data_IF_330960581993
#
_entry.id   IF_330960581993
#
_cell.length_a   1.000
_cell.length_b   1.000
_cell.length_c   1.000
_cell.angle_alpha   90.00
_cell.angle_beta   90.00
_cell.angle_gamma   90.00
#
_symmetry.space_group_name_H-M   'P 1'
#
loop_
_entity.id
_entity.type
_entity.pdbx_description
1 polymer ?
#
# COMPACT_ATOMS: atom_id res chain seq x y z
N UNK A 1 -11.08 47.75 -1.60
CA UNK A 1 -9.54 47.01 -2.29
C UNK A 1 -9.29 45.93 -1.71
N UNK A 2 -9.23 45.17 -0.77
CA UNK A 2 -9.41 43.81 -0.28
C UNK A 2 -9.69 43.05 -1.37
N UNK A 3 -10.75 43.15 -1.70
CA UNK A 3 -10.91 41.55 -2.73
C UNK A 3 -10.34 41.80 -4.38
N UNK A 4 -9.79 42.83 -4.98
CA UNK A 4 -8.50 43.25 -5.64
C UNK A 4 -7.29 42.09 -5.64
N UNK A 5 -7.11 42.00 -4.73
CA UNK A 5 -5.87 41.55 -4.00
C UNK A 5 -5.54 39.77 -4.09
N UNK A 6 -7.00 39.07 -3.61
CA UNK A 6 -6.97 38.14 -3.59
C UNK A 6 -6.94 37.73 -5.03
N UNK A 7 -7.50 38.01 -5.83
CA UNK A 7 -7.92 37.61 -6.93
C UNK A 7 -6.57 37.62 -7.96
N UNK A 8 -5.82 38.54 -7.78
CA UNK A 8 -4.19 38.44 -8.50
C UNK A 8 -3.27 37.60 -7.96
N UNK A 9 -3.27 36.98 -6.26
CA UNK A 9 -2.59 36.35 -6.18
C UNK A 9 -2.74 34.58 -6.34
N UNK A 10 -3.98 34.28 -6.78
CA UNK A 10 -4.56 33.52 -6.71
C UNK A 10 -3.84 33.64 -8.54
N UNK A 11 -4.28 33.92 -9.67
CA UNK A 11 -3.93 34.35 -10.71
C UNK A 11 -2.40 34.01 -10.90
N UNK A 12 -1.49 34.84 -10.16
CA UNK A 12 -0.28 34.51 -10.42
C UNK A 12 0.57 33.13 -9.89
N UNK A 13 -0.09 32.42 -8.90
CA UNK A 13 -0.15 30.61 -8.51
C UNK A 13 -0.14 29.95 -9.86
N UNK A 14 -1.06 30.15 -10.50
CA UNK A 14 -1.72 28.89 -11.83
C UNK A 14 0.00 29.65 -13.09
N UNK A 15 0.08 31.04 -13.04
CA UNK A 15 1.13 30.87 -13.96
C UNK A 15 2.23 30.29 -13.89
N UNK A 16 2.57 29.95 -12.73
CA UNK A 16 4.28 29.37 -12.03
C UNK A 16 4.17 28.35 -12.04
N UNK A 17 3.00 27.35 -12.84
CA UNK A 17 3.16 26.13 -12.97
C UNK A 17 3.13 25.25 -14.69
N UNK A 18 3.42 26.19 -15.13
CA UNK A 18 4.03 26.37 -17.12
C UNK A 18 5.21 26.06 -17.19
N UNK A 19 5.91 26.67 -16.21
CA UNK A 19 7.42 26.87 -16.86
C UNK A 19 8.20 25.80 -16.05
N UNK A 20 8.33 25.02 -16.74
CA UNK A 20 9.30 23.76 -16.30
C UNK A 20 9.51 22.83 -17.97
N UNK A 21 10.39 23.28 -18.85
CA UNK A 21 11.10 22.19 -19.47
C UNK A 21 10.04 21.83 -21.05
N UNK A 22 10.38 22.61 -22.12
CA UNK A 22 10.11 22.41 -23.60
C UNK A 22 10.91 21.22 -23.80
N UNK A 23 10.86 20.15 -23.33
CA UNK A 23 11.19 19.08 -24.72
C UNK A 23 10.42 18.44 -25.33
N UNK A 24 11.04 18.64 -26.82
CA UNK A 24 9.64 18.44 -28.30
C UNK A 24 10.08 16.74 -28.01
N UNK A 25 9.28 16.06 -27.33
CA UNK A 25 8.37 14.99 -28.30
C UNK A 25 7.24 14.72 -28.68
N UNK A 26 7.39 14.16 -30.20
CA UNK A 26 6.50 14.09 -31.37
C UNK A 26 5.48 13.65 -30.60
N UNK A 27 4.21 14.01 -30.67
CA UNK A 27 3.44 12.95 -29.84
C UNK A 27 3.10 11.92 -31.33
N UNK A 28 3.19 10.41 -30.86
CA UNK A 28 2.22 9.85 -31.50
C UNK A 28 0.63 10.23 -31.65
N UNK A 29 0.24 10.62 -32.60
CA UNK A 29 -1.29 10.46 -32.69
C UNK A 29 -2.31 9.66 -31.68
N UNK A 30 -2.13 9.40 -30.66
CA UNK A 30 -3.39 8.65 -30.24
C UNK A 30 -4.96 9.61 -30.80
N UNK A 31 -5.50 8.40 -31.35
CA UNK A 31 -7.37 9.15 -31.43
C UNK A 31 -7.68 9.39 -30.29
N UNK A 32 -7.82 10.20 -29.81
CA UNK A 32 -8.86 10.66 -28.57
C UNK A 32 -9.88 10.49 -29.23
N UNK A 33 -10.90 9.79 -28.91
CA UNK A 33 -12.12 9.85 -28.97
C UNK A 33 -12.67 10.94 -27.87
N UNK A 34 -12.97 11.80 -27.81
CA UNK A 34 -13.51 12.74 -26.69
C UNK A 34 -14.84 11.86 -25.74
N UNK A 35 -15.06 10.51 -25.36
CA UNK A 35 -15.02 10.25 -23.67
C UNK A 35 -15.25 11.41 -22.92
N UNK A 36 -16.01 12.28 -22.61
CA UNK A 36 -16.14 12.77 -21.45
C UNK A 36 -15.96 11.75 -20.51
N UNK A 37 -15.15 11.97 -19.40
CA UNK A 37 -15.38 10.77 -18.06
C UNK A 37 -16.99 10.83 -17.82
N UNK A 38 -17.12 9.38 -18.39
CA UNK A 38 -18.68 8.93 -17.58
C UNK A 38 -18.48 9.11 -16.04
N UNK A 39 -18.82 10.27 -15.38
CA UNK A 39 -19.01 10.17 -13.83
C UNK A 39 -20.41 9.57 -13.36
N UNK A 40 -20.03 8.30 -13.46
CA UNK A 40 -21.27 7.22 -12.76
C UNK A 40 -21.57 8.20 -11.12
N UNK A 41 -22.77 8.59 -11.59
CA UNK A 41 -22.99 8.72 -9.59
C UNK A 41 -22.90 7.64 -8.90
N UNK A 42 -21.99 7.72 -7.83
CA UNK A 42 -21.56 6.01 -7.17
C UNK A 42 -22.94 5.89 -6.24
N UNK A 43 -24.00 6.55 -5.99
CA UNK A 43 -25.41 5.52 -5.84
C UNK A 43 -26.24 5.37 -7.14
N UNK A 44 -25.98 5.31 -7.74
CA UNK A 44 -26.54 5.08 -9.29
C UNK A 44 -27.12 3.77 -8.90
N UNK A 45 -28.14 2.91 -9.20
CA UNK A 45 -29.36 1.91 -9.05
C UNK A 45 -29.20 1.77 -7.07
N UNK A 46 -28.35 2.43 -6.35
CA UNK A 46 -28.79 2.23 -5.03
C UNK A 46 -30.03 3.25 -4.49
N UNK A 47 -31.15 2.42 -4.22
CA UNK A 47 -32.48 2.75 -4.19
C UNK A 47 -32.00 3.99 -2.65
N UNK A 48 -33.44 4.54 -2.83
CA UNK A 48 -33.55 5.77 -1.39
C UNK A 48 -34.16 5.56 -0.53
N UNK A 49 -33.53 3.98 0.16
CA UNK A 49 -34.02 3.74 1.59
C UNK A 49 -33.20 4.77 2.57
N UNK A 50 -34.00 5.45 3.44
CA UNK A 50 -33.64 5.75 4.81
C UNK A 50 -34.04 4.87 5.78
N UNK A 51 -32.87 5.34 6.76
CA UNK A 51 -32.87 4.30 7.73
C UNK A 51 -33.17 4.90 9.22
N UNK A 52 -33.75 5.75 9.18
CA UNK A 52 -34.83 6.69 10.06
C UNK A 52 -33.68 7.03 11.60
N UNK A 53 -32.09 7.32 10.82
CA UNK A 53 -31.09 7.98 12.06
C UNK A 53 -30.29 6.76 12.54
N UNK A 54 -30.68 5.31 12.23
CA UNK A 54 -29.92 3.97 12.78
C UNK A 54 -28.33 4.51 12.80
N UNK A 55 -27.95 3.88 13.77
CA UNK A 55 -26.34 3.70 13.77
C UNK A 55 -25.86 2.81 13.27
N UNK A 56 -24.78 3.41 12.36
CA UNK A 56 -24.05 2.22 11.52
C UNK A 56 -22.50 1.84 12.44
N UNK A 57 -22.56 1.12 12.87
CA UNK A 57 -21.37 0.28 14.07
C UNK A 57 -20.35 -0.03 12.54
N UNK A 58 -19.09 0.77 12.97
CA UNK A 58 -17.99 0.29 12.23
C UNK A 58 -16.87 0.04 12.93
N UNK A 59 -16.60 -1.17 13.07
CA UNK A 59 -15.48 -1.57 14.14
C UNK A 59 -14.56 -1.23 13.54
N UNK A 60 -13.22 -0.53 13.90
CA UNK A 60 -12.24 0.02 13.19
C UNK A 60 -10.79 0.18 14.23
N UNK A 61 -9.93 -0.29 13.37
CA UNK A 61 -8.52 -0.69 14.20
C UNK A 61 -8.13 0.90 14.92
N UNK A 62 -7.64 1.08 16.07
CA UNK A 62 -7.44 2.23 16.30
C UNK A 62 -6.43 3.15 15.99
N UNK A 63 -5.28 2.26 15.39
CA UNK A 63 -4.07 3.27 14.69
C UNK A 63 -4.95 3.63 13.18
N UNK A 64 -6.35 3.25 12.04
CA UNK A 64 -6.55 3.69 11.40
C UNK A 64 -7.53 4.16 10.91
N UNK A 65 -8.22 5.08 12.61
CA UNK A 65 -9.44 5.85 12.89
C UNK A 65 -9.53 6.66 11.38
N UNK A 66 -8.48 7.61 11.46
CA UNK A 66 -8.53 8.86 10.58
C UNK A 66 -8.48 8.53 9.38
N UNK A 67 -8.11 6.89 9.12
CA UNK A 67 -8.41 6.88 7.29
C UNK A 67 -10.29 6.89 6.92
N UNK A 68 -11.28 6.42 8.33
CA UNK A 68 -12.19 6.65 7.86
C UNK A 68 -12.95 7.44 8.39
N UNK A 69 -13.02 7.66 9.56
CA UNK A 69 -13.99 8.69 10.45
C UNK A 69 -13.39 10.00 11.00
N UNK A 70 -13.33 11.15 10.46
CA UNK A 70 -12.84 12.49 10.68
C UNK A 70 -14.23 13.11 10.82
N UNK A 71 -13.96 14.09 12.44
CA UNK A 71 -15.24 14.72 12.91
C UNK A 71 -15.67 16.06 12.81
N UNK A 72 -14.34 16.74 12.33
CA UNK A 72 -14.70 17.65 11.22
C UNK A 72 -13.70 18.27 10.48
N UNK A 73 -14.44 19.13 9.48
CA UNK A 73 -13.40 19.78 8.58
C UNK A 73 -11.92 20.03 9.18
N UNK A 74 -10.91 20.12 8.51
CA UNK A 74 -9.39 20.52 9.72
C UNK A 74 -8.41 21.66 8.38
N UNK A 75 -9.11 21.92 7.20
CA UNK A 75 -8.39 22.00 5.98
C UNK A 75 -7.29 21.32 5.26
N UNK A 76 -7.01 20.05 6.07
CA UNK A 76 -6.40 18.93 5.40
C UNK A 76 -7.04 18.39 4.31
N UNK A 77 -6.52 18.09 3.61
CA UNK A 77 -7.59 17.53 2.18
C UNK A 77 -7.80 16.34 2.72
N UNK A 78 -6.92 15.35 2.48
CA UNK A 78 -7.82 14.00 3.08
C UNK A 78 -8.55 13.95 4.41
N UNK A 79 -8.26 14.60 5.07
CA UNK A 79 -9.31 14.55 6.42
C UNK A 79 -11.01 15.28 6.05
N UNK A 80 -10.79 16.22 5.08
CA UNK A 80 -12.06 17.17 4.49
C UNK A 80 -12.67 16.24 3.52
N UNK A 81 -12.26 15.33 3.08
CA UNK A 81 -12.37 14.30 2.08
C UNK A 81 -12.97 13.24 3.13
N UNK A 82 -12.54 12.84 3.72
CA UNK A 82 -13.20 11.77 4.85
C UNK A 82 -14.02 12.21 5.34
N UNK A 83 -14.22 13.22 5.71
CA UNK A 83 -15.07 13.99 6.64
C UNK A 83 -16.63 14.26 5.50
N UNK A 84 -16.34 15.02 4.37
CA UNK A 84 -17.58 15.07 3.46
C UNK A 84 -17.85 13.70 3.01
N UNK A 85 -17.33 12.71 2.67
CA UNK A 85 -17.65 11.84 1.87
C UNK A 85 -18.63 11.05 3.51
N UNK A 86 -18.25 11.15 4.36
CA UNK A 86 -19.11 10.46 5.57
C UNK A 86 -20.44 11.27 5.59
N UNK A 87 -20.27 12.07 5.71
CA UNK A 87 -21.27 13.34 5.95
C UNK A 87 -22.52 13.11 4.62
N UNK A 88 -21.78 12.88 3.55
CA UNK A 88 -22.82 12.46 2.15
C UNK A 88 -23.48 11.10 2.36
N UNK A 89 -22.89 9.96 2.83
CA UNK A 89 -23.30 8.78 3.24
C UNK A 89 -24.50 9.22 3.98
N UNK A 90 -24.21 9.79 5.19
CA UNK A 90 -25.26 9.90 6.15
C UNK A 90 -26.67 10.60 5.93
N UNK A 91 -26.42 11.41 5.33
CA UNK A 91 -27.26 12.08 4.99
C UNK A 91 -28.31 11.64 3.65
N UNK A 92 -27.63 10.84 2.85
CA UNK A 92 -27.96 10.23 1.88
C UNK A 92 -28.88 8.86 2.06
N UNK A 93 -28.64 8.43 3.18
CA UNK A 93 -29.31 7.16 3.66
C UNK A 93 -29.95 7.42 5.26
N UNK A 94 -30.27 8.58 5.97
CA UNK A 94 -30.14 9.22 7.25
C UNK A 94 -30.01 8.05 8.42
N UNK A 95 -28.42 7.49 7.98
CA UNK A 95 -28.01 6.66 8.94
C UNK A 95 -26.60 7.77 9.75
N UNK A 96 -26.23 7.58 10.64
CA UNK A 96 -25.26 7.88 11.84
C UNK A 96 -24.21 7.12 11.76
N UNK A 97 -22.99 7.30 11.44
CA UNK A 97 -21.77 6.45 11.24
C UNK A 97 -21.31 6.44 12.50
N UNK A 98 -21.12 5.49 13.47
CA UNK A 98 -20.82 5.28 14.70
C UNK A 98 -19.24 4.35 14.71
N UNK A 99 -18.06 5.29 14.94
CA UNK A 99 -16.84 4.18 14.81
C UNK A 99 -16.44 3.56 16.10
N UNK A 100 -16.46 2.53 16.25
CA UNK A 100 -16.09 1.85 17.55
C UNK A 100 -14.52 1.27 17.05
N UNK A 101 -13.92 1.75 18.27
CA UNK A 101 -12.56 1.59 18.49
C UNK A 101 -12.19 0.15 18.61
N UNK A 102 -10.98 -0.33 18.30
CA UNK A 102 -10.39 -1.63 19.00
C UNK A 102 -8.78 -1.79 18.66
N UNK A 103 -8.09 -1.95 19.68
CA UNK A 103 -7.01 -2.25 19.62
C UNK A 103 -6.62 -3.79 18.88
N UNK A 104 -5.86 -3.22 17.87
CA UNK A 104 -5.35 -4.87 16.68
C UNK A 104 -4.33 -4.79 16.48
N UNK A 105 -2.87 -4.39 17.34
CA UNK A 105 -1.74 -4.42 17.27
C UNK A 105 -1.87 -5.85 17.43
N UNK A 106 -0.55 -5.95 16.81
CA UNK A 106 0.06 -7.68 16.71
C UNK A 106 -0.32 -8.75 17.62
N UNK A 107 0.16 -7.81 18.81
CA UNK A 107 0.27 -8.85 20.22
C UNK A 107 -0.87 -8.62 20.73
N UNK A 108 -1.96 -7.77 20.60
CA UNK A 108 -3.68 -8.27 20.51
C UNK A 108 -4.51 -8.57 19.68
N UNK A 109 -3.79 -9.46 18.35
CA UNK A 109 -4.51 -9.90 17.68
C UNK A 109 -5.61 -10.92 17.68
N UNK A 110 -5.48 -11.54 19.04
CA UNK A 110 -6.40 -12.48 19.79
C UNK A 110 -7.77 -12.01 20.21
N UNK A 111 -7.32 -10.97 21.01
CA UNK A 111 -8.41 -10.20 21.50
C UNK A 111 -8.94 -9.58 20.37
N UNK A 112 -8.82 -8.99 19.24
CA UNK A 112 -9.43 -8.58 17.75
C UNK A 112 -10.29 -9.58 17.45
N UNK A 113 -9.70 -10.96 17.27
CA UNK A 113 -10.77 -11.75 16.68
C UNK A 113 -11.60 -12.53 17.70
N UNK A 114 -10.59 -12.48 18.59
CA UNK A 114 -12.14 -12.99 19.42
C UNK A 114 -13.31 -12.03 19.82
N UNK A 115 -13.01 -10.74 19.69
CA UNK A 115 -14.44 -9.62 19.68
C UNK A 115 -15.14 -9.46 18.58
N UNK A 116 -15.02 -10.17 17.46
CA UNK A 116 -15.67 -9.99 16.43
C UNK A 116 -16.15 -11.72 16.68
N UNK A 117 -15.40 -12.60 16.95
CA UNK A 117 -16.17 -13.97 17.21
C UNK A 117 -17.21 -14.30 18.43
N UNK A 118 -17.01 -12.98 18.83
CA UNK A 118 -18.13 -13.23 20.64
C UNK A 118 -19.24 -12.57 19.86
N UNK A 119 -19.25 -11.64 19.31
CA UNK A 119 -20.42 -10.83 18.66
C UNK A 119 -21.38 -12.09 17.57
N UNK A 120 -20.46 -12.31 16.88
CA UNK A 120 -21.31 -13.44 15.87
C UNK A 120 -21.67 -14.08 16.26
N UNK A 121 -21.20 -14.71 17.29
CA UNK A 121 -21.61 -16.12 17.70
C UNK A 121 -22.51 -16.27 18.71
N UNK A 122 -23.59 -14.67 19.29
CA UNK A 122 -23.85 -14.62 20.13
C UNK A 122 -25.21 -13.72 19.32
N UNK A 123 -25.20 -13.80 17.92
CA UNK A 123 -26.02 -13.43 17.43
C UNK A 123 -26.24 -11.68 17.85
N UNK A 124 -25.70 -10.94 18.22
CA UNK A 124 -25.63 -9.66 19.07
C UNK A 124 -26.02 -8.64 17.56
N UNK A 125 -25.18 -8.60 16.62
CA UNK A 125 -25.17 -7.85 15.45
C UNK A 125 -25.09 -6.18 15.75
N UNK A 126 -23.61 -6.47 16.67
CA UNK A 126 -23.14 -5.44 17.11
C UNK A 126 -22.48 -4.84 16.00
N UNK A 127 -22.22 -5.26 15.21
CA UNK A 127 -21.48 -4.73 14.10
C UNK A 127 -21.70 -4.74 12.77
N UNK A 128 -22.12 -3.14 12.06
CA UNK A 128 -22.80 -3.34 10.16
C UNK A 128 -21.05 -3.72 9.11
N UNK A 129 -20.15 -3.00 10.16
CA UNK A 129 -18.81 -3.22 9.27
C UNK A 129 -17.59 -3.29 9.80
N UNK A 130 -16.82 -3.98 9.38
CA UNK A 130 -14.85 -4.33 10.40
C UNK A 130 -14.29 -3.83 9.33
N UNK A 131 -12.85 -3.25 9.97
CA UNK A 131 -11.98 -2.65 9.29
C UNK A 131 -10.90 -3.40 9.65
N UNK A 132 -10.90 -4.57 8.62
CA UNK A 132 -10.05 -6.04 8.68
C UNK A 132 -8.76 -6.01 8.99
N UNK A 133 -7.79 -6.48 9.47
CA UNK A 133 -6.09 -6.84 9.51
C UNK A 133 -5.96 -7.64 8.75
N UNK A 134 -5.65 -7.40 7.22
CA UNK A 134 -5.62 -8.30 6.40
C UNK A 134 -4.25 -9.45 7.07
N UNK A 135 -3.63 -9.68 8.08
CA UNK A 135 -2.52 -10.19 8.22
C UNK A 135 -3.46 -11.59 9.37
N UNK A 136 -4.04 -11.02 10.12
CA UNK A 136 -5.17 -11.78 10.98
C UNK A 136 -6.70 -12.29 10.88
N UNK A 137 -7.24 -11.49 9.51
CA UNK A 137 -8.18 -11.45 9.43
C UNK A 137 -8.95 -13.19 8.70
N UNK A 138 -7.74 -13.29 8.10
CA UNK A 138 -8.09 -15.16 8.20
C UNK A 138 -8.50 -16.09 8.71
N UNK A 139 -8.51 -15.71 10.03
CA UNK A 139 -8.82 -16.84 10.90
C UNK A 139 -10.51 -16.72 11.26
N UNK A 140 -10.46 -15.95 11.01
CA UNK A 140 -12.59 -15.28 10.93
C UNK A 140 -12.63 -16.23 9.78
N UNK A 141 -12.05 -16.64 8.56
CA UNK A 141 -12.48 -17.54 7.46
C UNK A 141 -13.29 -18.94 7.89
N UNK A 142 -12.34 -19.79 8.89
CA UNK A 142 -12.74 -21.13 8.91
C UNK A 142 -13.46 -21.05 9.98
N UNK A 143 -14.18 -19.80 10.83
CA UNK A 143 -15.02 -19.94 11.70
C UNK A 143 -16.09 -19.38 11.25
N UNK A 144 -16.51 -19.13 10.33
CA UNK A 144 -17.44 -18.65 9.09
C UNK A 144 -18.18 -17.55 9.88
N UNK A 145 -17.41 -16.33 10.34
CA UNK A 145 -17.60 -15.10 10.89
C UNK A 145 -17.95 -14.36 9.99
N UNK A 146 -18.07 -14.56 8.79
CA UNK A 146 -18.08 -13.04 7.94
C UNK A 146 -19.20 -13.64 6.65
N UNK A 147 -20.24 -12.65 6.38
CA UNK A 147 -20.79 -12.71 5.04
C UNK A 147 -19.80 -13.12 3.68
N UNK A 148 -20.52 -14.25 2.72
CA UNK A 148 -19.60 -14.06 1.23
C UNK A 148 -20.25 -12.77 1.02
N UNK A 149 -19.30 -12.23 0.12
CA UNK A 149 -19.57 -11.04 -0.30
C UNK A 149 -20.22 -10.60 -1.90
N UNK A 150 -20.04 -11.83 -2.51
CA UNK A 150 -20.80 -12.38 -3.69
C UNK A 150 -22.80 -12.52 -3.08
N UNK A 151 -23.11 -12.22 -2.25
CA UNK A 151 -24.55 -12.82 -1.97
C UNK A 151 -24.64 -11.14 -1.14
N UNK A 152 -24.15 -10.22 -1.23
CA UNK A 152 -24.41 -8.97 -0.45
C UNK A 152 -24.68 -7.93 -1.73
N UNK A 153 -26.20 -7.79 -1.53
CA UNK A 153 -26.49 -6.50 -2.58
C UNK A 153 -25.65 -5.47 -2.70
N UNK A 154 -25.58 -4.53 -3.73
CA UNK A 154 -25.38 -3.40 -3.95
C UNK A 154 -23.76 -3.04 -3.73
N UNK A 155 -23.28 -4.33 -3.40
CA UNK A 155 -21.44 -3.63 -3.48
C UNK A 155 -20.95 -3.72 -4.43
N UNK A 156 -21.74 -3.78 -5.40
CA UNK A 156 -20.94 -3.79 -7.03
C UNK A 156 -19.48 -4.37 -7.38
N UNK A 157 -19.01 -5.62 -7.27
CA UNK A 157 -17.74 -5.28 -6.56
C UNK A 157 -16.81 -5.35 -8.34
N UNK A 158 -17.42 -5.50 -9.56
CA UNK A 158 -16.82 -5.21 -10.82
C UNK A 158 -16.70 -3.93 -11.16
N UNK A 159 -16.86 -2.52 -10.24
CA UNK A 159 -16.62 -1.34 -10.01
C UNK A 159 -15.23 -1.01 -9.89
N UNK A 160 -14.94 0.22 -10.71
CA UNK A 160 -13.22 0.29 -10.66
C UNK A 160 -13.00 0.87 -9.19
N UNK A 161 -13.83 1.02 -8.24
CA UNK A 161 -13.18 1.25 -6.97
C UNK A 161 -12.85 0.01 -6.42
N UNK A 162 -13.10 -0.99 -6.49
CA UNK A 162 -12.75 -2.12 -6.01
C UNK A 162 -11.10 -2.78 -6.74
N UNK A 163 -10.45 -3.64 -5.64
CA UNK A 163 -9.68 -3.91 -6.34
C UNK A 163 -9.88 -5.49 -7.02
N UNK A 164 -9.68 -5.80 -8.03
CA UNK A 164 -10.44 -6.60 -8.93
C UNK A 164 -9.31 -7.88 -8.93
N UNK A 165 -7.99 -7.60 -8.81
CA UNK A 165 -6.47 -8.32 -7.87
C UNK A 165 -6.89 -9.41 -6.85
N UNK A 166 -7.66 -8.52 -5.77
CA UNK A 166 -8.11 -9.24 -4.83
C UNK A 166 -9.14 -9.89 -4.97
N UNK A 167 -9.98 -9.53 -5.80
CA UNK A 167 -11.51 -9.98 -5.59
C UNK A 167 -11.01 -11.60 -6.11
N UNK A 168 -10.11 -11.73 -7.60
CA UNK A 168 -9.65 -12.59 -7.74
C UNK A 168 -9.01 -13.56 -7.17
N UNK A 169 -7.71 -13.11 -5.86
CA UNK A 169 -7.13 -13.56 -5.91
C UNK A 169 -7.77 -14.40 -4.41
N UNK A 170 -8.75 -13.50 -3.76
CA UNK A 170 -9.43 -13.97 -2.56
C UNK A 170 -10.80 -14.82 -2.64
N UNK A 171 -11.11 -14.77 -4.02
CA UNK A 171 -11.93 -15.80 -4.20
C UNK A 171 -12.00 -16.86 -4.22
N UNK A 172 -12.23 -17.99 -3.41
CA UNK A 172 -12.18 -19.76 -3.49
C UNK A 172 -13.46 -20.63 -3.30
N UNK A 173 -13.58 -21.33 -4.15
CA UNK A 173 -14.69 -22.32 -4.32
C UNK A 173 -16.32 -21.01 -4.66
N UNK A 174 -16.02 -19.74 -4.96
CA UNK A 174 -16.92 -19.10 -5.36
C UNK A 174 -17.24 -17.81 -4.12
N UNK A 175 -16.63 -18.42 -2.98
CA UNK A 175 -16.67 -17.15 -1.92
C UNK A 175 -15.68 -16.18 -1.87
N UNK A 176 -16.05 -15.20 -1.45
CA UNK A 176 -15.32 -14.24 -0.92
C UNK A 176 -15.66 -13.47 0.22
N UNK A 177 -14.98 -13.74 1.73
CA UNK A 177 -15.48 -13.29 2.77
C UNK A 177 -14.68 -11.97 2.89
N UNK A 178 -13.68 -11.18 2.30
CA UNK A 178 -13.18 -9.87 2.54
C UNK A 178 -12.78 -9.14 1.10
N UNK A 179 -12.52 -8.30 1.10
CA UNK A 179 -11.93 -7.05 0.21
C UNK A 179 -11.78 -5.55 0.46
N UNK A 180 -11.32 -5.02 -0.69
CA UNK A 180 -10.39 -3.54 -0.38
C UNK A 180 -10.59 -3.07 -1.42
N UNK A 181 -10.01 -1.85 -1.24
CA UNK A 181 -10.63 -0.74 -2.73
C UNK A 181 -10.71 0.84 -1.81
N UNK A 182 -10.94 1.78 -2.78
CA UNK A 182 -10.35 3.26 -2.40
C UNK A 182 -11.23 3.59 -1.18
N UNK A 183 -11.83 2.65 -0.51
CA UNK A 183 -12.72 3.18 1.23
C UNK A 183 -11.24 3.38 1.98
N UNK A 184 -10.23 1.74 1.90
CA UNK A 184 -8.84 2.01 2.38
C UNK A 184 -7.87 2.57 2.05
N UNK A 185 -8.04 4.12 2.36
CA UNK A 185 -6.91 5.02 2.01
C UNK A 185 -5.13 3.98 2.39
N UNK A 186 -5.34 3.47 3.26
CA UNK A 186 -3.51 2.96 3.96
C UNK A 186 -3.65 1.38 3.17
N UNK A 187 -4.28 1.20 1.84
CA UNK A 187 -4.04 0.38 1.12
C UNK A 187 -2.40 0.66 -0.20
N UNK A 188 -2.75 2.24 0.37
CA UNK A 188 -1.59 3.26 -1.11
C UNK A 188 -0.39 3.38 -0.34
N UNK A 189 -0.67 3.64 1.19
CA UNK A 189 0.91 4.11 1.86
C UNK A 189 1.45 2.77 2.66
N UNK A 190 0.57 1.51 2.34
CA UNK A 190 1.38 -0.06 2.57
C UNK A 190 1.80 -1.03 1.01
N UNK A 191 1.74 0.06 0.30
CA UNK A 191 2.50 -0.63 -0.87
C UNK A 191 4.29 -0.09 -0.85
N UNK A 192 5.13 -1.73 -0.93
CA UNK A 192 6.33 -1.38 -0.99
C UNK A 192 6.77 -0.41 -1.77
N UNK A 193 7.97 -0.23 -1.76
CA UNK A 193 8.46 0.79 -3.02
C UNK A 193 10.32 0.51 -2.67
N UNK A 194 11.08 0.81 -3.66
CA UNK A 194 12.22 1.25 -3.08
C UNK A 194 13.08 2.83 -3.38
N UNK A 195 13.11 3.50 -2.57
CA UNK A 195 13.63 4.43 -2.64
C UNK A 195 15.31 4.82 -3.54
N UNK A 196 15.55 6.04 -3.76
CA UNK A 196 16.81 6.01 -4.29
C UNK A 196 17.48 7.48 -3.51
N UNK A 197 18.44 7.78 -3.36
CA UNK A 197 18.86 8.92 -2.99
C UNK A 197 19.67 9.42 -4.90
N UNK A 198 18.91 10.48 -5.12
CA UNK A 198 19.60 10.81 -6.30
C UNK A 198 21.17 11.48 -6.40
N UNK A 199 21.35 11.91 -5.40
CA UNK A 199 22.52 12.58 -5.26
C UNK A 199 23.61 11.52 -4.72
N UNK A 200 23.57 10.55 -4.54
CA UNK A 200 24.44 9.16 -4.41
C UNK A 200 24.35 8.50 -5.69
N UNK A 201 23.05 8.51 -6.00
CA UNK A 201 23.82 7.91 -7.79
C UNK A 201 24.02 8.67 -8.75
N UNK A 202 24.59 10.08 -8.64
CA UNK A 202 24.91 10.95 -9.61
C UNK A 202 26.17 10.77 -8.87
N UNK A 203 27.19 10.60 -7.58
CA UNK A 203 28.28 10.68 -7.32
C UNK A 203 28.96 9.10 -7.39
N UNK A 204 28.38 8.17 -7.26
CA UNK A 204 28.56 6.52 -8.21
C UNK A 204 28.63 6.82 -8.92
N UNK A 205 27.97 7.83 -10.43
CA UNK A 205 27.91 7.80 -11.68
C UNK A 205 27.24 6.52 -12.84
N UNK A 206 25.79 6.00 -11.34
CA UNK A 206 24.77 4.97 -12.12
C UNK A 206 24.13 5.32 -13.04
N UNK A 207 23.65 4.46 -13.80
CA UNK A 207 22.61 4.79 -14.73
C UNK A 207 21.74 5.22 -13.78
N UNK A 208 20.75 5.76 -14.30
CA UNK A 208 19.42 6.33 -13.27
C UNK A 208 18.40 5.88 -13.58
N UNK A 209 17.96 5.17 -12.19
CA UNK A 209 17.09 3.92 -11.97
C UNK A 209 15.92 4.26 -12.57
N UNK A 210 15.22 5.80 -13.35
CA UNK A 210 13.99 6.15 -13.93
C UNK A 210 14.15 5.37 -15.31
N UNK A 211 14.94 5.82 -16.10
CA UNK A 211 15.59 5.01 -17.29
C UNK A 211 15.44 3.76 -17.82
N UNK A 212 15.98 3.01 -16.62
CA UNK A 212 16.21 1.14 -16.23
C UNK A 212 14.76 1.07 -16.20
N UNK A 213 13.30 1.26 -15.27
CA UNK A 213 12.31 1.55 -14.82
C UNK A 213 11.69 1.56 -16.28
N UNK A 214 11.69 2.68 -17.19
CA UNK A 214 10.59 2.73 -18.23
C UNK A 214 11.14 1.98 -19.18
N UNK A 215 12.71 1.46 -19.43
CA UNK A 215 13.14 0.62 -20.87
C UNK A 215 13.44 -0.83 -20.54
N UNK A 216 12.13 -0.98 -18.79
CA UNK A 216 11.92 -3.17 -18.37
C UNK A 216 13.24 -3.36 -18.35
N UNK A 217 14.15 -2.72 -18.09
CA UNK A 217 15.70 -3.42 -17.97
C UNK A 217 15.92 -3.28 -16.22
N UNK A 218 15.17 -2.51 -15.60
CA UNK A 218 15.05 -2.07 -13.98
C UNK A 218 14.55 -3.90 -13.32
N UNK A 219 16.03 -4.82 -13.18
CA UNK A 219 16.19 -6.30 -12.47
C UNK A 219 16.46 -6.44 -11.61
N UNK A 220 16.73 -7.28 -10.50
CA UNK A 220 17.16 -7.56 -9.33
C UNK A 220 18.86 -7.91 -9.69
N UNK A 221 19.42 -8.55 -10.61
CA UNK A 221 21.16 -7.90 -11.04
C UNK A 221 21.32 -6.68 -11.42
N UNK A 222 20.49 -5.83 -12.07
CA UNK A 222 20.58 -4.52 -12.20
C UNK A 222 20.96 -3.70 -10.60
N UNK A 223 19.88 -3.96 -10.11
CA UNK A 223 19.88 -3.41 -8.42
C UNK A 223 21.35 -3.95 -7.57
N UNK A 224 21.96 -5.05 -7.59
CA UNK A 224 22.75 -5.45 -7.62
C UNK A 224 24.50 -4.67 -8.45
N UNK A 225 24.64 -4.60 -9.62
CA UNK A 225 25.42 -3.30 -9.98
C UNK A 225 25.27 -1.77 -9.68
N UNK A 226 24.03 -1.69 -9.53
CA UNK A 226 23.68 -0.61 -9.21
C UNK A 226 24.46 -0.27 -7.54
N UNK A 227 24.33 -1.17 -6.60
CA UNK A 227 24.45 -0.81 -4.82
C UNK A 227 26.14 -1.61 -5.02
N UNK A 228 26.92 -2.20 -6.21
CA UNK A 228 28.04 -2.10 -5.74
C UNK A 228 29.31 -1.40 -5.80
N UNK A 229 30.38 -1.78 -5.24
CA UNK A 229 31.07 -0.78 -4.46
C UNK A 229 30.59 0.26 -3.84
N UNK A 230 29.47 0.63 -3.28
CA UNK A 230 28.67 1.75 -2.47
C UNK A 230 28.98 1.96 -1.15
N UNK A 231 29.76 0.46 -0.39
CA UNK A 231 29.39 0.90 1.02
C UNK A 231 30.47 1.56 1.48
N UNK A 232 30.96 1.95 2.36
CA UNK A 232 31.63 2.98 2.78
C UNK A 232 32.15 2.88 4.57
N UNK A 233 33.20 2.74 4.98
CA UNK A 233 32.96 2.77 6.68
C UNK A 233 33.60 4.12 6.75
N UNK A 234 32.52 5.14 7.13
CA UNK A 234 32.79 6.89 7.45
C UNK A 234 33.32 6.94 8.55
N UNK A 235 33.45 6.17 9.87
CA UNK A 235 33.63 6.71 11.11
C UNK A 235 35.68 5.97 11.46
N UNK A 236 35.76 5.22 10.20
CA UNK A 236 36.63 4.50 10.21
C UNK A 236 37.41 3.59 10.93
N UNK A 237 36.28 2.72 11.68
CA UNK A 237 36.87 1.95 12.56
C UNK A 237 37.12 0.76 12.32
N UNK A 238 36.91 0.61 10.95
CA UNK A 238 37.48 -0.70 10.55
C UNK A 238 36.10 -1.39 10.42
N UNK A 239 34.81 -1.37 10.68
CA UNK A 239 33.84 -2.30 10.64
C UNK A 239 32.83 -1.64 9.82
N UNK A 240 31.69 -2.13 9.38
CA UNK A 240 30.91 -2.20 8.87
C UNK A 240 29.57 -2.16 9.88
N UNK A 241 29.20 -1.07 9.96
CA UNK A 241 27.23 -0.78 10.89
C UNK A 241 26.30 -0.28 10.26
N UNK A 242 25.37 -0.10 10.99
CA UNK A 242 24.08 0.36 10.97
C UNK A 242 24.45 1.99 10.32
N UNK A 243 25.29 2.53 11.09
CA UNK A 243 25.69 4.07 10.89
C UNK A 243 26.75 4.60 9.76
N UNK A 244 26.82 3.50 8.71
CA UNK A 244 28.14 3.70 7.72
C UNK A 244 27.07 4.03 6.54
N UNK A 245 27.89 3.87 5.66
CA UNK A 245 27.06 4.13 4.03
C UNK A 245 26.79 2.64 3.33
N UNK A 246 25.91 2.40 3.05
CA UNK A 246 25.53 1.17 2.18
C UNK A 246 24.80 1.56 0.60
N UNK A 247 25.06 0.24 -0.14
CA UNK A 247 24.50 0.42 -1.16
C UNK A 247 23.18 0.24 -1.40
N UNK A 248 22.84 -0.65 -0.51
CA UNK A 248 21.30 -1.02 -0.07
C UNK A 248 20.45 -1.16 1.23
N UNK A 249 20.07 -0.59 1.94
CA UNK A 249 19.23 -0.43 3.43
C UNK A 249 18.10 -1.67 3.12
N UNK A 250 17.78 -2.45 3.92
CA UNK A 250 16.41 -2.66 3.70
C UNK A 250 16.32 -3.33 5.51
N UNK A 251 14.98 -3.80 5.53
CA UNK A 251 14.57 -4.51 6.72
C UNK A 251 14.45 -6.48 6.87
N UNK A 252 14.96 -7.19 7.61
CA UNK A 252 15.75 -8.70 6.56
C UNK A 252 13.78 -9.16 6.91
N UNK A 253 12.88 -9.43 7.31
CA UNK A 253 12.21 -10.22 7.03
C UNK A 253 11.16 -9.41 6.34
N UNK A 254 10.46 -7.96 6.16
CA UNK A 254 9.71 -7.80 5.50
C UNK A 254 10.18 -7.39 4.11
N UNK A 255 11.32 -7.25 3.56
CA UNK A 255 12.08 -7.58 1.97
C UNK A 255 11.94 -8.83 1.82
N UNK A 256 12.15 -9.96 2.21
CA UNK A 256 12.35 -10.95 1.87
C UNK A 256 10.60 -11.71 1.06
N UNK A 257 9.78 -11.00 2.22
CA UNK A 257 8.57 -11.22 1.64
C UNK A 257 8.05 -10.63 0.34
N UNK A 258 8.58 -9.61 0.42
CA UNK A 258 8.38 -8.84 -1.11
C UNK A 258 8.99 -9.06 -2.02
N UNK A 259 10.27 -9.63 -2.22
CA UNK A 259 10.79 -9.68 -3.42
C UNK A 259 10.28 -11.18 -3.77
N UNK A 260 9.65 -12.07 -3.40
CA UNK A 260 8.80 -13.32 -4.16
C UNK A 260 7.80 -12.61 -5.15
N UNK A 261 7.05 -11.45 -4.42
CA UNK A 261 5.99 -11.03 -5.47
C UNK A 261 6.46 -10.07 -6.28
N UNK A 262 7.44 -9.12 -5.97
CA UNK A 262 8.07 -8.48 -6.97
C UNK A 262 8.91 -9.44 -8.22
N UNK A 263 9.35 -10.82 -8.25
CA UNK A 263 9.93 -11.59 -9.03
C UNK A 263 8.74 -12.56 -9.31
N UNK A 264 7.55 -11.87 -9.60
CA UNK A 264 5.96 -12.72 -10.00
C UNK A 264 6.71 -14.55 -9.95
N UNK A 265 6.90 -14.33 -8.20
CA UNK A 265 6.71 -15.87 -7.55
C UNK A 265 5.68 -16.45 -6.63
N UNK A 266 4.35 -17.27 -7.04
CA UNK A 266 3.66 -17.79 -6.84
C UNK A 266 3.60 -18.80 -5.94
N UNK A 267 3.19 -18.72 -5.03
CA UNK A 267 2.93 -19.93 -3.91
C UNK A 267 2.33 -21.36 -3.55
N UNK A 268 1.13 -20.45 -4.25
CA UNK A 268 0.01 -21.14 -4.53
C UNK A 268 -0.57 -20.83 -6.17
N UNK A 269 -1.46 -21.68 -6.49
CA UNK A 269 -2.52 -21.76 -7.95
C UNK A 269 -4.07 -22.32 -7.52
N UNK A 270 -4.89 -21.81 -8.43
CA UNK A 270 -6.35 -22.08 -8.65
C UNK A 270 -6.06 -22.88 -10.02
N UNK A 271 -6.99 -23.94 -9.63
CA UNK A 271 -7.47 -24.99 -10.89
C UNK A 271 -9.16 -23.60 -11.19
N UNK A 272 -9.08 -24.59 -12.63
CA UNK A 272 -10.47 -23.64 -13.01
C UNK A 272 -11.77 -23.59 -12.47
N UNK A 273 -12.05 -24.47 -11.73
CA UNK A 273 -13.17 -24.62 -10.04
C UNK A 273 -12.96 -23.73 -9.36
N UNK A 274 -11.53 -22.57 -9.14
CA UNK A 274 -11.57 -21.87 -8.09
C UNK A 274 -10.73 -22.93 -6.81
N UNK A 275 -10.11 -23.81 -6.94
CA UNK A 275 -9.43 -24.69 -6.15
C UNK A 275 -8.43 -24.52 -6.04
N UNK A 276 -7.47 -24.30 -4.44
CA UNK A 276 -6.29 -23.82 -4.16
C UNK A 276 -5.32 -25.13 -3.97
N UNK A 277 -4.32 -24.80 -4.74
CA UNK A 277 -3.10 -25.78 -4.64
C UNK A 277 -1.71 -25.39 -4.16
N UNK A 278 -0.64 -25.90 -3.66
CA UNK A 278 -0.04 -25.20 -3.05
C UNK A 278 1.07 -25.74 -4.64
N UNK A 279 1.93 -24.43 -5.04
CA UNK A 279 2.98 -24.14 -6.33
C UNK A 279 4.26 -24.12 -5.74
N UNK A 280 4.54 -24.35 -5.18
CA UNK A 280 6.21 -23.77 -4.37
C UNK A 280 7.88 -24.61 -5.03
N UNK A 281 7.32 -25.96 -5.68
CA UNK A 281 8.50 -26.82 -5.94
C UNK A 281 8.72 -26.45 -7.23
N UNK A 282 9.43 -25.21 -7.98
CA UNK A 282 9.60 -24.77 -8.85
C UNK A 282 10.96 -24.08 -8.64
N UNK A 283 11.96 -24.11 -9.87
CA UNK A 283 13.11 -23.91 -10.24
C UNK A 283 13.38 -22.33 -10.01
N UNK A 284 12.39 -21.48 -10.77
CA UNK A 284 12.43 -20.02 -10.36
C UNK A 284 12.58 -19.65 -8.98
N UNK A 285 11.45 -20.37 -8.36
CA UNK A 285 11.59 -20.14 -6.58
C UNK A 285 12.96 -20.12 -6.00
N UNK A 286 13.59 -21.49 -6.45
CA UNK A 286 14.32 -21.74 -5.92
C UNK A 286 16.04 -20.86 -5.81
N UNK A 287 15.92 -20.53 -7.35
CA UNK A 287 17.15 -19.44 -7.81
C UNK A 287 16.79 -18.16 -7.31
N UNK A 288 15.58 -18.16 -6.76
CA UNK A 288 15.54 -16.84 -6.38
C UNK A 288 15.72 -16.72 -5.00
N UNK A 289 15.22 -17.58 -4.47
CA UNK A 289 15.50 -17.75 -2.79
C UNK A 289 17.45 -18.07 -2.72
N UNK A 290 18.37 -18.87 -3.58
CA UNK A 290 19.18 -18.30 -3.54
C UNK A 290 19.71 -17.13 -3.90
N UNK A 291 19.56 -16.21 -4.56
CA UNK A 291 20.03 -15.30 -4.69
C UNK A 291 19.80 -13.69 -3.51
N UNK A 292 18.51 -14.66 -3.24
CA UNK A 292 18.00 -13.08 -2.00
C UNK A 292 19.08 -13.90 -0.84
N UNK A 293 18.96 -14.88 -0.57
CA UNK A 293 19.96 -15.35 0.29
C UNK A 293 21.45 -15.07 -0.05
N UNK A 294 22.08 -14.92 -1.01
CA UNK A 294 23.16 -14.32 -1.25
C UNK A 294 23.45 -13.18 -1.04
N UNK A 295 22.47 -11.94 -1.41
CA UNK A 295 22.46 -10.55 -1.48
C UNK A 295 22.64 -10.45 0.49
N UNK A 296 21.81 -11.20 1.26
CA UNK A 296 21.38 -10.89 2.28
C UNK A 296 22.51 -11.34 3.44
N UNK A 297 23.94 -12.23 3.32
CA UNK A 297 24.68 -12.85 3.53
C UNK A 297 25.73 -12.62 3.38
N UNK A 298 26.32 -12.73 1.54
CA UNK A 298 27.81 -12.54 1.28
C UNK A 298 27.66 -10.98 0.38
N UNK A 299 26.97 -10.33 0.28
CA UNK A 299 26.71 -8.99 -0.20
C UNK A 299 27.55 -7.51 0.59
N UNK A 300 28.91 -7.26 0.03
CA UNK A 300 29.24 -6.30 1.17
C UNK A 300 28.50 -4.81 0.70
N UNK A 301 27.62 -4.73 0.08
CA UNK A 301 26.90 -3.31 -0.01
C UNK A 301 25.51 -3.24 0.28
N UNK A 302 25.01 -4.35 0.98
CA UNK A 302 24.03 -4.39 1.31
C UNK A 302 23.63 -4.89 3.19
N UNK A 303 22.72 -3.62 3.61
CA UNK A 303 22.65 -3.63 5.15
C UNK A 303 20.93 -4.47 5.02
N UNK A 304 20.94 -5.24 6.13
CA UNK A 304 19.73 -6.01 6.00
C UNK A 304 19.45 -5.62 8.07
N UNK A 305 18.80 -4.41 8.35
CA UNK A 305 18.40 -4.08 9.30
C UNK A 305 18.02 -5.40 9.82
N UNK A 306 18.16 -5.78 11.64
CA UNK A 306 17.23 -7.06 12.47
C UNK A 306 16.31 -6.15 13.07
N UNK A 307 15.53 -7.58 13.13
CA UNK A 307 14.10 -7.01 14.04
C UNK A 307 14.39 -6.64 15.06
N UNK A 308 15.09 -6.54 15.69
CA UNK A 308 15.87 -6.25 17.33
C UNK A 308 16.42 -4.78 17.13
N UNK A 309 16.55 -4.39 16.14
CA UNK A 309 16.87 -2.88 16.17
C UNK A 309 16.18 -2.00 16.50
N UNK A 310 16.18 -1.14 17.92
CA UNK A 310 14.98 -0.24 18.74
C UNK A 310 14.23 0.59 17.00
N UNK A 311 13.33 0.60 17.34
CA UNK A 311 12.12 1.53 16.31
C UNK A 311 12.82 1.49 15.03
N UNK A 312 12.82 0.25 14.91
CA UNK A 312 13.52 -0.44 13.05
C UNK A 312 13.22 0.86 12.30
N UNK A 313 12.18 0.87 11.91
CA UNK A 313 11.23 1.65 11.20
C UNK A 313 11.75 3.13 10.91
N UNK A 314 11.22 4.12 12.14
CA UNK A 314 12.34 4.99 11.77
C UNK A 314 13.52 5.43 11.85
N UNK A 315 14.32 4.12 11.88
CA UNK A 315 16.14 4.17 12.12
C UNK A 315 16.52 4.08 10.71
N UNK A 316 15.74 3.47 10.08
CA UNK A 316 15.92 3.23 8.63
C UNK A 316 15.72 4.52 8.05
N UNK A 317 14.64 4.79 8.08
CA UNK A 317 13.94 6.62 7.50
C UNK A 317 15.27 7.08 7.96
N UNK A 318 15.33 7.59 9.25
CA UNK A 318 16.68 8.29 9.49
C UNK A 318 17.99 8.40 8.85
N UNK A 319 18.54 6.97 9.05
CA UNK A 319 19.65 6.48 8.01
C UNK A 319 19.43 6.77 6.83
N UNK A 320 18.40 6.86 6.05
CA UNK A 320 18.08 7.34 4.62
C UNK A 320 18.22 8.34 3.89
N UNK A 321 17.55 9.14 4.83
CA UNK A 321 17.56 10.98 4.95
C UNK A 321 18.63 11.88 5.30
N UNK A 322 19.48 10.85 6.22
CA UNK A 322 21.04 11.32 6.53
C UNK A 322 22.18 11.47 5.38
N UNK A 323 21.39 10.38 4.32
CA UNK A 323 22.44 9.92 3.34
C UNK A 323 23.05 8.79 3.39
N UNK A 324 22.42 7.86 4.26
CA UNK A 324 23.16 6.66 5.22
C UNK A 324 23.57 5.19 4.04
N UNK A 325 22.66 5.09 2.77
CA UNK A 325 22.12 4.39 2.05
C UNK A 325 21.83 5.35 0.40
N UNK A 326 22.29 4.25 -0.71
CA UNK A 326 21.91 4.73 -2.15
C UNK A 326 20.21 4.20 -2.60
N UNK A 327 20.00 3.25 -1.87
CA UNK A 327 18.48 2.67 -1.89
C UNK A 327 18.14 2.43 -0.80
N UNK A 328 16.99 2.25 -0.15
CA UNK A 328 16.27 2.04 0.72
C UNK A 328 14.80 1.24 0.61
N UNK A 329 14.87 0.17 1.14
CA UNK A 329 13.20 -0.33 1.10
C UNK A 329 12.50 -0.06 2.18
N UNK A 330 11.41 0.33 2.04
CA UNK A 330 10.17 0.31 2.82
C UNK A 330 9.10 0.81 2.05
N UNK A 331 7.84 1.28 2.73
CA UNK A 331 6.11 1.30 1.95
C UNK A 331 6.31 2.93 1.73
N UNK A 332 5.40 2.99 0.99
CA UNK A 332 5.00 4.22 0.56
C UNK A 332 4.21 5.47 1.66
N UNK A 333 3.96 4.99 2.84
CA UNK A 333 4.07 5.66 4.29
C UNK A 333 5.53 6.31 4.12
N UNK A 334 6.37 5.87 3.83
CA UNK A 334 8.08 6.63 4.30
C UNK A 334 7.66 7.75 4.02
N UNK A 335 7.19 8.23 2.57
CA UNK A 335 6.79 9.37 2.22
C UNK A 335 6.44 10.89 2.95
N UNK A 336 5.64 10.02 3.78
CA UNK A 336 5.12 11.39 4.82
C UNK A 336 6.34 11.79 5.76
N UNK A 337 7.27 10.92 6.52
CA UNK A 337 8.40 11.71 6.55
C UNK A 337 9.48 12.55 5.78
N UNK A 338 10.27 11.11 4.92
CA UNK A 338 11.10 12.12 3.85
C UNK A 338 10.80 12.94 3.09
N UNK A 339 9.53 13.42 2.93
CA UNK A 339 9.53 14.43 1.82
C UNK A 339 9.69 15.74 2.91
N UNK A 340 9.67 16.00 4.36
CA UNK A 340 9.97 17.10 5.20
C UNK A 340 11.46 17.04 5.07
N UNK A 341 12.48 15.68 4.90
CA UNK A 341 13.69 15.87 4.90
C UNK A 341 14.47 16.64 4.06
N UNK A 342 15.56 17.09 4.41
CA UNK A 342 16.90 18.02 3.01
C UNK A 342 17.40 16.93 2.33
N UNK A 343 16.90 15.70 1.52
CA UNK A 343 17.22 14.91 0.66
C UNK A 343 16.37 15.11 -0.66
N UNK A 344 17.08 14.79 -1.69
CA UNK A 344 16.50 14.43 -2.94
C UNK A 344 16.30 13.17 -3.15
N UNK A 345 15.18 12.40 -3.30
CA UNK A 345 15.09 11.01 -3.46
C UNK A 345 14.36 10.84 -4.80
N UNK A 346 14.03 9.55 -5.46
CA UNK A 346 13.42 9.37 -6.31
C UNK A 346 12.66 8.21 -5.71
N UNK A 347 11.40 7.44 -6.43
CA UNK A 347 10.64 6.02 -5.71
C UNK A 347 11.06 5.45 -7.31
N UNK A 348 10.63 4.29 -6.88
CA UNK A 348 11.33 3.01 -7.73
C UNK A 348 9.60 1.83 -7.60
N UNK A 349 9.31 0.82 -8.38
CA UNK A 349 9.08 -0.04 -8.24
C UNK A 349 10.15 -0.76 -7.71
N UNK A 350 10.13 -2.29 -6.32
CA UNK A 350 10.63 -3.32 -6.74
C UNK A 350 11.31 -4.01 -7.98
N UNK A 351 12.45 -4.75 -8.02
CA UNK A 351 13.15 -4.70 -9.34
C UNK A 351 12.47 -6.43 -9.83
N UNK A 352 12.22 -6.23 -11.15
CA UNK A 352 11.90 -7.39 -11.65
C UNK A 352 12.79 -8.22 -11.00
N UNK A 353 12.80 -10.13 -11.37
CA UNK A 353 13.58 -10.88 -10.85
C UNK A 353 14.55 -11.24 -12.51
N UNK A 354 13.81 -10.92 -13.76
CA UNK A 354 14.66 -10.76 -14.81
C UNK A 354 14.12 -9.97 -15.84
N UNK A 355 14.62 -9.44 -16.99
CA UNK A 355 14.28 -8.87 -18.03
C UNK A 355 12.90 -9.36 -18.98
N UNK A 356 12.46 -10.58 -18.64
CA UNK A 356 11.26 -11.51 -19.28
C UNK A 356 10.55 -11.44 -18.76
N UNK A 357 10.24 -10.78 -17.36
CA UNK A 357 9.27 -10.82 -16.60
C UNK A 357 8.75 -9.62 -17.17
N UNK A 358 7.42 -9.45 -17.64
CA UNK A 358 6.89 -8.46 -18.56
C UNK A 358 6.41 -6.93 -17.39
N UNK A 359 5.20 -7.26 -16.10
CA UNK A 359 5.39 -5.94 -15.33
C UNK A 359 6.41 -6.17 -14.58
N UNK A 360 6.20 -5.16 -13.61
CA UNK A 360 6.65 -4.51 -11.94
C UNK A 360 5.40 -5.02 -11.21
N UNK A 361 5.81 -5.87 -9.94
CA UNK A 361 4.92 -6.31 -8.84
C UNK A 361 5.36 -5.45 -7.88
N UNK A 362 4.52 -5.18 -6.76
CA UNK A 362 4.72 -4.76 -5.20
C UNK A 362 3.64 -5.62 -4.36
N UNK A 363 4.07 -5.89 -3.35
CA UNK A 363 2.74 -6.32 -2.64
C UNK A 363 2.73 -5.45 -1.36
N UNK A 364 1.41 -5.24 -0.84
CA UNK A 364 1.39 -4.56 0.59
C UNK A 364 1.34 -5.03 1.56
N UNK A 365 2.03 -4.75 2.47
CA UNK A 365 2.05 -4.94 4.28
C UNK A 365 0.93 -5.42 4.40
N UNK A 366 1.27 -6.53 5.37
CA UNK A 366 0.02 -7.09 5.94
C UNK A 366 -0.68 -5.90 7.21
N UNK A 367 -0.42 -4.91 7.49
CA UNK A 367 -1.12 -4.41 7.91
C UNK A 367 -2.39 -3.36 6.86
N UNK A 368 -2.44 -3.86 5.51
CA UNK A 368 -3.88 -2.86 5.17
C UNK A 368 -5.19 -3.56 5.82
N UNK A 369 -5.71 -3.30 4.99
CA UNK A 369 -7.42 -2.96 5.29
C UNK A 369 -8.35 -4.05 4.46
N UNK A 370 -8.78 -4.70 5.26
CA UNK A 370 -9.43 -6.39 4.13
C UNK A 370 -11.08 -5.92 4.65
N UNK A 371 -11.87 -5.04 4.05
CA UNK A 371 -13.11 -4.81 4.86
C UNK A 371 -13.87 -6.52 4.79
N UNK A 372 -14.92 -6.65 6.23
CA UNK A 372 -15.28 -7.78 6.17
C UNK A 372 -17.08 -6.95 6.72
N UNK A 373 -17.92 -8.32 6.53
CA UNK A 373 -19.28 -7.89 7.07
C UNK A 373 -19.65 -9.24 7.87
N UNK A 374 -19.87 -9.01 9.10
CA UNK A 374 -20.32 -9.80 10.15
C UNK A 374 -21.20 -10.68 9.90
N UNK A 375 -21.64 -12.03 10.06
CA UNK A 375 -22.41 -13.05 9.77
C UNK A 375 -23.27 -12.97 10.37
N UNK A 376 -23.72 -12.22 11.19
CA UNK A 376 -24.64 -11.59 12.39
C UNK A 376 -25.48 -10.89 11.96
N UNK A 377 -24.94 -9.73 10.98
CA UNK A 377 -25.46 -8.13 10.63
C UNK A 377 -27.08 -8.15 10.76
N UNK A 378 -27.63 -7.25 10.89
CA UNK A 378 -28.91 -6.79 11.16
C UNK A 378 -29.55 -5.84 9.98
#
# INVERSE_FOLDING_TARGET
MKKAITLTAALLIFAQLVACGESTLTPAETTTGDTEPVTTDVFDGIGDKKYDGREFNFLIRETEIDDYFIEAESGEVLDDAVYKRNRMVEERFDIRINPIKIDAAWDSRSTYIGTMRNSVMSGSGEYDLIDGYAGVIGDGFADRLFLNLHDVPNLRLDEAWWSSIIEKELTVNGKLYAMTGDLAVNMWSNLFALYFNKQTVEEFKRESPYELVKSGKWTFSVLLEQIKDVARDIDGDGKMTVDDKWGLLVYDTLWFDNLHNAFDIRISKKDSNGQVSLDFQNEKLSDAYEKIVALANDNPDAHFMKQSTPNIIQTGRELFTSGGAMYFGDTLDACTVMRSADIEFGILPLPKYDEKQEGYHTASRDGRTMFVIPADVK
#
